data_IF_215699205422
#
_entry.id   IF_215699205422
#
_cell.length_a   1.000
_cell.length_b   1.000
_cell.length_c   1.000
_cell.angle_alpha   90.00
_cell.angle_beta   90.00
_cell.angle_gamma   90.00
#
_symmetry.space_group_name_H-M   'P 1'
#
loop_
_entity.id
_entity.type
_entity.pdbx_description
1 polymer ?
#
# COMPACT_ATOMS: atom_id res chain seq x y z
N UNK A 1 -44.06 31.39 24.60
CA UNK A 1 -42.95 30.45 25.66
C UNK A 1 -42.94 29.46 25.07
N UNK A 2 -41.79 29.43 24.18
CA UNK A 2 -41.17 27.88 23.11
C UNK A 2 -40.05 27.26 24.07
N UNK A 3 -40.07 26.29 24.89
CA UNK A 3 -38.83 25.59 25.58
C UNK A 3 -37.96 24.61 24.44
N UNK A 4 -37.29 25.44 23.81
CA UNK A 4 -36.31 24.49 22.64
C UNK A 4 -35.41 24.15 23.89
N UNK A 5 -35.94 22.23 24.32
CA UNK A 5 -35.19 21.63 24.63
C UNK A 5 -34.20 20.94 24.05
N UNK A 6 -32.29 21.53 23.66
CA UNK A 6 -31.47 20.90 23.37
C UNK A 6 -31.71 19.39 22.53
N UNK A 7 -31.46 19.28 21.51
CA UNK A 7 -31.67 17.82 20.94
C UNK A 7 -30.24 16.44 21.24
N UNK A 8 -30.42 16.15 22.43
CA UNK A 8 -29.38 15.12 22.56
C UNK A 8 -29.02 14.37 21.64
N UNK A 9 -27.99 14.37 21.19
CA UNK A 9 -27.65 13.50 19.70
C UNK A 9 -27.35 11.85 20.46
N UNK A 10 -27.67 11.20 19.67
CA UNK A 10 -27.26 9.56 19.70
C UNK A 10 -25.88 9.34 19.91
N UNK A 11 -24.83 10.31 19.62
CA UNK A 11 -23.38 10.16 20.08
C UNK A 11 -23.27 10.55 21.49
N UNK A 12 -24.30 11.66 22.06
CA UNK A 12 -23.98 11.80 23.30
C UNK A 12 -24.54 10.73 24.51
N UNK A 13 -25.35 10.32 23.69
CA UNK A 13 -26.26 8.71 24.52
C UNK A 13 -25.10 7.66 24.49
N UNK A 14 -24.08 7.25 23.84
CA UNK A 14 -23.26 6.49 23.15
C UNK A 14 -22.25 6.36 24.33
N UNK A 15 -21.70 8.19 24.53
CA UNK A 15 -20.75 8.35 25.33
C UNK A 15 -21.27 8.21 26.56
N UNK A 16 -22.04 8.62 27.20
CA UNK A 16 -22.82 8.50 28.37
C UNK A 16 -22.64 7.22 28.79
N UNK A 17 -23.33 6.09 27.87
CA UNK A 17 -23.70 4.82 27.93
C UNK A 17 -22.30 3.55 28.00
N UNK A 18 -21.08 4.45 27.47
CA UNK A 18 -20.20 3.35 27.52
C UNK A 18 -19.41 3.38 28.96
N UNK A 19 -19.25 2.03 29.01
CA UNK A 19 -18.36 1.55 30.38
C UNK A 19 -17.01 2.50 30.45
N UNK A 20 -16.83 2.69 31.21
CA UNK A 20 -15.49 3.15 31.63
C UNK A 20 -14.72 2.25 32.73
N UNK A 21 -13.92 1.78 31.40
CA UNK A 21 -12.90 0.86 32.36
C UNK A 21 -11.70 1.29 32.68
N UNK A 22 -11.10 1.31 34.01
CA UNK A 22 -9.95 2.13 34.55
C UNK A 22 -8.72 1.42 33.71
N UNK A 23 -8.71 -0.10 33.13
CA UNK A 23 -7.78 0.02 32.17
C UNK A 23 -7.83 0.81 31.18
N UNK A 24 -7.14 2.25 30.86
CA UNK A 24 -6.02 2.14 30.16
C UNK A 24 -5.26 1.77 29.33
N UNK A 25 -5.69 1.04 28.32
CA UNK A 25 -4.26 0.23 28.13
C UNK A 25 -3.53 1.43 27.32
N UNK A 26 -2.13 1.43 27.73
CA UNK A 26 -1.00 2.13 27.30
C UNK A 26 -0.55 2.40 26.25
N UNK A 27 -0.89 1.51 25.23
CA UNK A 27 -0.82 1.99 23.54
C UNK A 27 -1.70 0.73 23.08
N UNK A 28 -2.88 1.35 22.87
CA UNK A 28 -4.11 0.57 21.53
C UNK A 28 -3.83 0.72 20.34
N UNK A 29 -2.34 1.07 19.61
CA UNK A 29 -2.40 0.57 18.54
C UNK A 29 -0.44 0.87 18.98
N UNK A 30 -0.07 -0.87 18.08
CA UNK A 30 1.70 -0.75 17.87
C UNK A 30 1.80 -0.14 17.04
N UNK A 31 1.25 1.29 16.54
CA UNK A 31 1.64 2.13 15.23
C UNK A 31 1.47 3.76 16.23
N UNK A 32 1.29 3.85 17.21
CA UNK A 32 2.24 5.33 17.06
C UNK A 32 3.17 5.65 16.07
N UNK A 33 2.36 5.35 14.84
CA UNK A 33 2.92 5.53 13.19
C UNK A 33 3.16 7.15 13.30
N UNK A 34 4.84 6.81 13.40
CA UNK A 34 5.29 8.17 13.34
C UNK A 34 4.62 9.25 12.57
N UNK A 35 4.14 10.20 12.95
CA UNK A 35 3.26 11.45 11.94
C UNK A 35 4.44 12.21 11.15
N UNK A 36 6.25 11.96 11.19
CA UNK A 36 6.98 12.50 10.59
C UNK A 36 7.02 12.41 8.70
N UNK A 37 6.18 11.19 8.71
CA UNK A 37 6.50 11.13 6.85
C UNK A 37 4.62 11.20 6.41
N UNK A 38 3.74 11.59 6.77
CA UNK A 38 2.59 11.85 5.96
C UNK A 38 2.82 12.95 4.89
N UNK A 39 3.55 13.92 5.12
CA UNK A 39 4.38 14.48 4.37
C UNK A 39 4.91 14.07 3.11
N UNK A 40 5.65 13.02 3.02
CA UNK A 40 6.57 12.63 1.90
C UNK A 40 5.32 11.86 1.37
N UNK A 41 4.51 11.07 2.05
CA UNK A 41 3.24 9.72 1.61
C UNK A 41 2.54 10.80 0.59
N UNK A 42 1.99 11.54 1.29
CA UNK A 42 0.99 12.59 0.65
C UNK A 42 1.61 13.42 -0.30
N UNK A 43 2.69 13.68 -0.86
CA UNK A 43 3.46 14.38 -1.85
C UNK A 43 3.70 12.95 -3.24
N UNK A 44 3.99 11.64 -2.45
CA UNK A 44 3.49 10.48 -3.57
C UNK A 44 2.47 10.07 -4.00
N UNK A 45 1.60 10.82 -3.18
CA UNK A 45 0.04 10.36 -4.01
C UNK A 45 -0.21 11.66 -4.70
N UNK A 46 -0.01 12.82 -4.40
CA UNK A 46 -0.07 14.28 -5.27
C UNK A 46 0.67 13.76 -6.71
N UNK A 47 2.18 13.18 -6.69
CA UNK A 47 2.67 12.72 -7.34
C UNK A 47 2.54 11.62 -7.97
N UNK A 48 1.27 11.31 -8.04
CA UNK A 48 1.15 10.02 -8.92
C UNK A 48 1.78 9.37 -9.78
N UNK A 49 1.52 10.35 -11.18
CA UNK A 49 1.32 9.72 -12.27
C UNK A 49 2.93 10.33 -12.72
N UNK A 50 3.44 10.97 -11.63
CA UNK A 50 5.22 11.10 -12.03
C UNK A 50 6.33 9.77 -11.71
N UNK A 51 5.31 9.19 -9.93
CA UNK A 51 6.02 8.13 -10.14
C UNK A 51 5.60 7.00 -11.09
N UNK A 52 4.38 6.72 -11.33
CA UNK A 52 3.97 5.63 -12.00
C UNK A 52 4.64 5.47 -13.36
N UNK A 53 5.11 6.76 -14.00
CA UNK A 53 6.03 7.06 -15.21
C UNK A 53 7.42 6.30 -14.59
N UNK A 54 7.72 6.78 -13.84
CA UNK A 54 9.36 6.79 -13.39
C UNK A 54 9.26 4.92 -12.66
N UNK A 55 8.37 4.40 -12.12
CA UNK A 55 8.74 3.56 -11.82
C UNK A 55 8.07 1.97 -12.80
N UNK A 56 7.26 2.27 -14.09
CA UNK A 56 7.41 2.23 -15.43
C UNK A 56 8.75 1.67 -15.89
N UNK A 57 9.12 2.73 -15.83
CA UNK A 57 11.08 3.26 -17.24
C UNK A 57 11.63 1.98 -15.95
N UNK A 58 11.99 2.19 -14.66
CA UNK A 58 12.12 1.30 -13.84
C UNK A 58 11.92 -0.06 -13.58
N UNK A 59 10.73 -0.27 -13.62
CA UNK A 59 10.28 -1.40 -13.92
C UNK A 59 10.53 -2.69 -14.97
N UNK A 60 10.80 -1.69 -16.44
CA UNK A 60 11.51 -2.02 -17.73
C UNK A 60 12.75 -2.16 -17.43
N UNK A 61 13.93 -1.41 -17.14
CA UNK A 61 14.50 -1.51 -16.66
C UNK A 61 15.49 -2.47 -16.03
N UNK A 62 14.60 -3.08 -14.57
CA UNK A 62 15.04 -4.34 -13.97
C UNK A 62 14.58 -5.12 -14.87
N UNK A 63 13.57 -5.63 -15.37
CA UNK A 63 13.47 -6.58 -16.21
C UNK A 63 14.57 -6.89 -17.58
N UNK A 64 15.06 -5.69 -18.04
CA UNK A 64 16.31 -6.03 -18.52
C UNK A 64 17.23 -6.66 -18.36
N UNK A 65 17.38 -5.84 -16.96
CA UNK A 65 18.29 -7.00 -16.21
C UNK A 65 18.35 -7.98 -15.36
N UNK A 66 17.22 -8.59 -15.88
CA UNK A 66 16.44 -9.97 -15.08
C UNK A 66 17.73 -10.93 -15.51
N UNK A 67 18.07 -11.56 -16.96
CA UNK A 67 19.21 -12.64 -16.58
C UNK A 67 20.66 -12.93 -15.93
N UNK A 68 21.04 -11.12 -15.56
CA UNK A 68 22.32 -10.64 -14.48
C UNK A 68 21.87 -11.38 -13.23
N UNK A 69 20.32 -11.15 -12.87
CA UNK A 69 20.22 -11.34 -11.50
C UNK A 69 19.80 -12.70 -11.71
N UNK A 70 19.64 -13.82 -12.57
CA UNK A 70 18.99 -15.03 -12.54
C UNK A 70 20.58 -15.87 -12.61
N UNK A 71 21.88 -14.66 -13.16
CA UNK A 71 22.88 -15.77 -13.32
C UNK A 71 23.81 -15.54 -12.13
N UNK A 72 23.81 -14.53 -11.50
CA UNK A 72 24.18 -14.25 -10.10
C UNK A 72 23.65 -15.45 -9.04
N UNK A 73 22.51 -15.49 -9.11
CA UNK A 73 21.37 -16.16 -8.22
C UNK A 73 20.93 -15.06 -7.14
N UNK A 74 19.49 -15.20 -7.00
CA UNK A 74 18.56 -14.48 -6.24
C UNK A 74 18.92 -14.18 -4.96
N UNK A 75 19.53 -14.92 -4.27
CA UNK A 75 20.05 -15.40 -2.61
C UNK A 75 20.94 -14.13 -2.60
N UNK A 76 21.68 -14.09 -3.69
CA UNK A 76 22.86 -13.38 -3.21
C UNK A 76 22.11 -11.65 -3.39
N UNK A 77 21.57 -11.74 -4.59
CA UNK A 77 21.25 -10.44 -4.75
C UNK A 77 20.24 -9.74 -3.87
N UNK A 78 19.39 -10.51 -3.21
CA UNK A 78 18.37 -10.52 -2.05
C UNK A 78 18.48 -9.21 -0.99
N UNK A 79 19.57 -9.62 -0.25
CA UNK A 79 20.45 -8.81 0.74
C UNK A 79 20.77 -6.90 0.45
N UNK A 80 21.38 -7.21 -0.57
CA UNK A 80 21.52 -5.41 -1.16
C UNK A 80 20.55 -4.79 -1.96
N UNK A 81 19.23 -5.65 -2.36
CA UNK A 81 18.37 -4.82 -3.08
C UNK A 81 17.20 -4.61 -2.16
N UNK A 82 16.92 -5.63 -1.07
CA UNK A 82 16.18 -5.66 -0.09
C UNK A 82 16.49 -4.38 0.91
N UNK A 83 17.57 -3.99 1.13
CA UNK A 83 18.26 -2.78 2.34
C UNK A 83 17.81 -1.26 1.55
N UNK A 84 18.12 -1.12 -0.19
CA UNK A 84 17.84 -0.46 -0.93
C UNK A 84 16.07 -0.04 -1.14
N UNK A 85 15.38 -1.18 -1.19
CA UNK A 85 14.01 -0.89 -1.36
C UNK A 85 13.53 -0.65 -0.03
N UNK A 86 14.10 -1.16 0.94
CA UNK A 86 13.18 -0.60 2.44
C UNK A 86 13.75 0.42 3.03
N UNK A 87 14.88 1.44 2.25
CA UNK A 87 15.10 2.80 2.17
C UNK A 87 14.14 4.02 1.71
N UNK A 88 14.27 3.16 0.25
CA UNK A 88 13.59 3.95 -0.92
C UNK A 88 12.27 3.99 -0.44
N UNK A 89 11.47 2.86 -0.47
CA UNK A 89 10.09 2.47 -0.32
C UNK A 89 9.59 3.06 1.01
N UNK A 90 10.62 2.67 2.22
CA UNK A 90 10.40 3.35 3.64
C UNK A 90 10.18 5.13 3.54
N UNK A 91 10.93 5.66 3.09
CA UNK A 91 10.70 7.08 3.23
C UNK A 91 9.64 7.35 2.04
N UNK A 92 9.70 6.45 0.86
CA UNK A 92 8.97 7.33 -0.13
C UNK A 92 7.22 7.45 -0.03
N UNK A 93 6.63 5.98 0.69
CA UNK A 93 5.83 5.21 0.37
C UNK A 93 5.34 4.52 2.08
N UNK A 94 5.90 5.28 3.08
CA UNK A 94 5.85 4.67 4.27
C UNK A 94 5.59 2.73 4.57
N UNK A 95 7.11 2.06 3.40
CA UNK A 95 6.54 0.82 3.33
C UNK A 95 6.54 -0.20 4.44
N UNK A 96 5.76 -1.30 4.64
CA UNK A 96 5.65 -2.12 5.56
C UNK A 96 6.35 -3.48 5.33
N UNK A 97 7.03 -3.06 4.44
CA UNK A 97 7.61 -4.91 3.64
C UNK A 97 7.10 -5.74 3.47
N UNK A 98 6.01 -6.05 3.04
CA UNK A 98 4.64 -7.19 2.87
C UNK A 98 5.44 -7.63 1.85
N UNK A 99 6.67 -7.99 1.11
CA UNK A 99 6.95 -8.65 0.29
C UNK A 99 5.99 -7.94 -1.11
N UNK A 100 5.02 -7.71 -0.97
CA UNK A 100 4.03 -7.70 -2.01
C UNK A 100 3.34 -6.55 -2.71
N UNK A 101 4.27 -6.02 -3.06
CA UNK A 101 4.25 -4.05 -3.29
C UNK A 101 2.68 -4.23 -4.66
N UNK A 102 1.72 -2.92 -4.48
CA UNK A 102 0.76 -2.89 -4.92
C UNK A 102 0.68 -1.36 -5.46
N UNK A 103 1.52 -0.75 -5.36
CA UNK A 103 1.67 0.84 -5.19
C UNK A 103 1.11 1.35 -6.72
N UNK A 104 1.58 0.94 -7.75
CA UNK A 104 1.22 0.83 -9.10
C UNK A 104 -0.50 0.79 -8.75
N UNK A 105 -1.30 -0.10 -8.38
CA UNK A 105 -2.56 0.05 -8.74
C UNK A 105 -3.16 0.46 -7.41
N UNK A 106 -2.60 1.15 -6.71
CA UNK A 106 -2.97 2.38 -5.43
C UNK A 106 -2.71 3.42 -5.22
N UNK A 107 -2.46 4.22 -6.24
CA UNK A 107 -2.33 5.58 -6.88
C UNK A 107 -1.08 5.90 -5.65
N UNK A 108 0.17 5.20 -5.64
CA UNK A 108 0.84 5.45 -4.96
C UNK A 108 0.55 5.81 -3.71
N UNK A 109 -0.20 5.47 -2.68
CA UNK A 109 -0.78 4.36 -1.34
C UNK A 109 -0.86 3.50 -0.93
N UNK A 110 0.50 2.67 0.09
CA UNK A 110 0.56 1.79 -0.04
C UNK A 110 -0.66 1.33 1.13
N UNK A 111 -1.03 0.50 0.85
CA UNK A 111 -2.61 -0.45 1.99
C UNK A 111 -2.05 -0.83 3.05
N UNK A 112 -0.69 -1.22 3.38
CA UNK A 112 -0.03 -2.07 4.56
C UNK A 112 0.12 -0.63 5.59
N UNK A 113 0.06 0.93 5.44
CA UNK A 113 -0.36 1.65 6.21
C UNK A 113 -1.68 1.96 7.30
N UNK A 114 -2.70 0.38 6.22
CA UNK A 114 -3.54 0.84 7.00
C UNK A 114 -4.07 0.28 8.36
N UNK A 115 -4.33 0.76 9.40
CA UNK A 115 -4.49 0.71 11.20
C UNK A 115 -4.69 -0.97 10.57
N UNK A 116 -5.88 -1.59 9.78
CA UNK A 116 -6.49 -2.97 9.91
C UNK A 116 -5.77 -3.54 9.19
N UNK A 117 -4.98 -3.28 8.34
CA UNK A 117 -3.87 -4.01 6.93
C UNK A 117 -4.70 -4.52 6.14
N UNK A 118 -5.81 -3.83 5.74
CA UNK A 118 -6.83 -3.91 4.39
C UNK A 118 -6.06 -4.07 2.98
N UNK A 119 -6.04 -5.22 2.30
CA UNK A 119 -5.32 -5.06 1.58
C UNK A 119 -6.43 -4.67 0.06
N UNK A 120 -7.25 -4.87 0.21
CA UNK A 120 -8.63 -4.46 -0.40
C UNK A 120 -9.23 -2.95 0.06
N UNK A 121 -10.40 -2.52 -0.59
CA UNK A 121 -10.82 -1.47 0.24
C UNK A 121 -11.70 -0.76 -0.44
N UNK A 122 -12.46 0.71 -0.19
CA UNK A 122 -12.60 0.60 1.25
C UNK A 122 -13.13 -0.19 1.57
N UNK A 123 -12.69 -0.07 3.46
CA UNK A 123 -13.91 -0.75 4.55
C UNK A 123 -14.86 -0.24 5.23
N UNK A 124 -15.39 0.88 4.49
CA UNK A 124 -16.76 1.65 4.94
C UNK A 124 -16.55 2.74 6.40
N UNK A 125 -15.06 2.51 6.89
CA UNK A 125 -15.16 3.06 8.44
C UNK A 125 -14.13 4.77 8.02
N UNK A 126 -14.44 5.19 7.34
CA UNK A 126 -14.25 6.25 6.46
C UNK A 126 -14.84 7.67 7.38
N UNK A 127 -14.69 8.57 8.25
CA UNK A 127 -15.01 9.71 8.42
C UNK A 127 -15.42 10.84 7.47
N UNK A 128 -16.57 11.58 7.52
CA UNK A 128 -16.77 12.69 6.95
C UNK A 128 -15.85 13.74 6.30
N UNK A 129 -15.03 13.58 7.37
CA UNK A 129 -13.45 14.97 7.32
C UNK A 129 -12.80 13.80 6.21
N UNK A 130 -12.63 12.11 5.55
CA UNK A 130 -11.70 11.85 5.25
C UNK A 130 -11.20 11.12 5.52
N UNK A 131 -10.97 10.96 7.26
CA UNK A 131 -9.91 10.11 7.70
C UNK A 131 -10.30 9.01 8.54
N UNK A 132 -9.44 7.93 8.68
CA UNK A 132 -9.53 6.69 8.94
C UNK A 132 -10.32 6.38 10.39
N UNK A 133 -11.74 5.77 10.36
CA UNK A 133 -11.97 5.29 11.99
C UNK A 133 -11.13 5.11 12.80
N UNK A 134 -9.99 3.81 12.66
CA UNK A 134 -9.57 3.76 14.12
C UNK A 134 -8.32 4.91 14.30
N UNK A 135 -8.20 5.37 13.30
CA UNK A 135 -7.14 6.27 14.05
C UNK A 135 -7.60 8.03 13.64
N UNK A 136 -8.22 8.92 14.27
CA UNK A 136 -9.10 9.87 14.07
C UNK A 136 -7.96 11.14 12.95
N UNK A 137 -6.88 11.13 13.62
CA UNK A 137 -5.63 12.11 12.88
C UNK A 137 -5.12 11.51 11.51
N UNK A 138 -5.43 10.39 11.32
CA UNK A 138 -5.00 9.84 10.11
C UNK A 138 -5.47 9.69 8.79
N UNK A 139 -4.87 10.34 7.71
CA UNK A 139 -5.82 10.61 6.51
C UNK A 139 -6.33 9.15 6.21
N UNK A 140 -7.75 8.41 5.72
CA UNK A 140 -7.64 7.46 5.00
C UNK A 140 -6.57 7.00 3.90
N UNK A 141 -6.30 5.43 4.19
CA UNK A 141 -5.00 5.01 3.12
C UNK A 141 -5.96 4.90 1.73
N UNK A 142 -7.15 4.50 1.65
CA UNK A 142 -7.68 3.98 0.57
C UNK A 142 -8.63 5.37 0.06
N UNK A 143 -8.93 6.32 0.64
CA UNK A 143 -9.52 7.79 0.36
C UNK A 143 -7.78 8.57 -0.54
N UNK A 144 -7.01 8.10 -0.17
CA UNK A 144 -5.21 8.65 -0.37
C UNK A 144 -5.04 7.65 -1.88
N UNK A 145 -5.96 6.74 -1.97
CA UNK A 145 -5.11 5.71 -3.00
C UNK A 145 -6.33 6.23 -4.03
N UNK A 146 -7.48 6.50 -3.70
CA UNK A 146 -8.56 6.63 -4.74
C UNK A 146 -7.82 8.17 -5.50
N UNK A 147 -7.68 8.83 -4.89
CA UNK A 147 -7.31 10.62 -5.10
C UNK A 147 -6.27 10.30 -6.07
N UNK A 148 -5.03 9.42 -5.87
CA UNK A 148 -3.79 9.17 -6.21
C UNK A 148 -4.22 8.54 -8.18
N UNK A 149 -4.44 7.36 -7.69
CA UNK A 149 -5.44 6.35 -8.76
C UNK A 149 -6.15 7.30 -9.77
N UNK A 150 -6.68 8.56 -9.24
CA UNK A 150 -7.41 9.67 -10.60
C UNK A 150 -6.42 10.36 -10.83
N UNK A 151 -5.16 10.31 -10.73
CA UNK A 151 -3.89 10.94 -11.43
C UNK A 151 -3.34 10.30 -12.79
N UNK A 152 -3.00 8.90 -11.87
CA UNK A 152 -2.39 7.71 -13.03
C UNK A 152 -3.10 7.82 -14.11
N UNK A 153 -1.88 7.05 -15.46
CA UNK A 153 -2.33 6.56 -16.50
C UNK A 153 -3.36 5.46 -15.93
N UNK A 154 -3.21 4.33 -15.08
CA UNK A 154 -3.34 3.29 -15.06
C UNK A 154 -4.53 3.44 -13.82
N UNK A 155 -4.91 3.93 -13.82
CA UNK A 155 -6.11 4.91 -11.80
C UNK A 155 -7.06 3.52 -11.99
N UNK A 156 -7.51 2.72 -13.42
CA UNK A 156 -8.11 2.22 -13.00
C UNK A 156 -8.04 0.18 -12.20
N UNK A 157 -6.75 0.27 -12.42
CA UNK A 157 -6.33 -1.01 -11.51
C UNK A 157 -6.54 -1.10 -10.13
N UNK A 158 -7.11 0.16 -9.73
CA UNK A 158 -7.31 -0.47 -8.25
C UNK A 158 -9.13 -0.81 -7.85
N UNK A 159 -9.39 -0.86 -8.99
CA UNK A 159 -10.71 -2.28 -8.97
C UNK A 159 -10.09 -3.05 -8.90
N UNK A 160 -9.33 -3.47 -9.16
CA UNK A 160 -8.54 -4.82 -9.48
C UNK A 160 -8.87 -5.56 -8.07
N UNK A 161 -9.49 -6.58 -7.33
CA UNK A 161 -9.71 -7.56 -6.39
C UNK A 161 -7.50 -8.08 -6.66
N UNK A 162 -7.10 -7.70 -5.69
CA UNK A 162 -5.95 -8.16 -5.08
C UNK A 162 -6.24 -9.20 -3.72
N UNK A 163 -5.20 -10.56 -4.16
CA UNK A 163 -5.03 -11.73 -3.42
C UNK A 163 -4.93 -11.34 -2.68
N UNK A 164 -4.93 -11.60 -1.33
CA UNK A 164 -4.65 -11.53 0.03
C UNK A 164 -3.33 -11.67 0.31
N UNK A 165 -2.58 -10.59 1.59
CA UNK A 165 -0.92 -10.68 1.69
C UNK A 165 -0.60 -12.07 2.12
N UNK A 166 0.32 -12.36 1.42
CA UNK A 166 1.25 -13.61 1.82
C UNK A 166 2.21 -13.61 3.20
N UNK A 167 1.68 -13.68 4.50
CA UNK A 167 2.77 -13.18 5.65
C UNK A 167 3.80 -14.02 5.57
N UNK A 168 3.89 -14.50 4.92
CA UNK A 168 5.42 -15.71 4.81
C UNK A 168 6.45 -15.03 3.89
N UNK A 169 6.24 -14.27 2.74
CA UNK A 169 7.05 -13.27 2.37
C UNK A 169 7.52 -12.02 2.93
N UNK A 170 6.99 -11.46 3.89
CA UNK A 170 7.27 -10.01 4.62
C UNK A 170 8.56 -10.05 5.02
N UNK A 171 9.32 -8.80 5.01
CA UNK A 171 10.77 -8.26 5.15
C UNK A 171 11.38 -9.03 3.43
N UNK A 172 10.51 -10.02 2.67
CA UNK A 172 11.43 -9.89 1.27
C UNK A 172 11.39 -8.92 0.61
N UNK A 173 12.27 -8.86 -0.50
CA UNK A 173 12.14 -7.92 -1.80
C UNK A 173 10.93 -8.43 -3.13
N UNK A 174 10.40 -6.88 -3.08
CA UNK A 174 9.10 -6.98 -3.77
C UNK A 174 9.67 -6.81 -5.19
N UNK A 175 10.28 -5.72 -5.40
CA UNK A 175 11.51 -5.54 -6.88
C UNK A 175 11.92 -7.04 -7.52
N UNK A 176 12.73 -8.04 -6.84
CA UNK A 176 12.93 -9.16 -7.18
C UNK A 176 12.21 -9.84 -7.52
N UNK A 177 10.68 -9.95 -7.02
CA UNK A 177 9.72 -10.89 -7.32
C UNK A 177 8.84 -10.41 -8.17
N UNK A 178 8.35 -9.34 -8.26
CA UNK A 178 7.72 -8.77 -9.98
C UNK A 178 8.30 -8.67 -10.61
N UNK A 179 9.93 -8.34 -10.61
CA UNK A 179 10.74 -8.81 -11.84
C UNK A 179 10.38 -10.50 -12.21
N UNK A 180 10.93 -11.51 -11.32
CA UNK A 180 10.70 -12.94 -11.61
C UNK A 180 9.68 -12.82 -12.42
N UNK A 181 8.36 -12.62 -11.16
CA UNK A 181 6.56 -12.99 -12.19
C UNK A 181 6.97 -12.82 -13.34
N UNK A 182 6.83 -11.04 -13.44
CA UNK A 182 6.83 -10.83 -15.17
C UNK A 182 8.03 -11.20 -16.22
N UNK A 183 9.13 -11.70 -16.06
CA UNK A 183 10.22 -12.98 -16.23
C UNK A 183 9.30 -13.72 -17.25
N UNK A 184 8.92 -14.38 -16.21
CA UNK A 184 8.48 -15.92 -16.53
C UNK A 184 6.61 -15.81 -17.31
N UNK A 185 6.01 -14.57 -16.76
CA UNK A 185 4.75 -14.42 -17.92
C UNK A 185 5.31 -14.04 -19.17
N UNK A 186 6.54 -13.27 -19.31
CA UNK A 186 7.12 -13.09 -20.54
C UNK A 186 7.43 -14.43 -21.68
N UNK A 187 8.44 -15.23 -20.42
CA UNK A 187 8.39 -16.68 -21.62
C UNK A 187 7.37 -17.28 -21.53
N UNK A 188 6.29 -17.52 -20.52
CA UNK A 188 5.48 -18.09 -21.23
C UNK A 188 4.71 -17.76 -22.25
N UNK A 189 4.41 -16.16 -22.81
CA UNK A 189 3.67 -15.94 -23.73
C UNK A 189 4.33 -16.36 -24.69
N UNK A 190 5.82 -15.74 -24.66
CA UNK A 190 7.06 -16.30 -25.88
C UNK A 190 6.71 -17.68 -26.46
N UNK A 191 6.61 -18.36 -25.31
CA UNK A 191 6.64 -19.94 -25.73
C UNK A 191 5.14 -20.25 -26.20
N UNK A 192 4.07 -19.55 -25.97
CA UNK A 192 2.85 -19.89 -26.56
C UNK A 192 2.77 -18.97 -28.16
N UNK A 193 3.77 -18.30 -27.92
CA UNK A 193 3.08 -18.04 -29.29
C UNK A 193 4.03 -18.28 -30.27
N UNK A 194 5.66 -19.42 -29.70
CA UNK A 194 6.28 -20.15 -30.80
C UNK A 194 6.06 -21.56 -30.32
N UNK A 195 4.99 -22.52 -30.11
CA UNK A 195 5.21 -23.63 -29.76
C UNK A 195 6.38 -24.59 -29.82
N UNK A 196 7.00 -24.82 -30.62
CA UNK A 196 8.44 -25.22 -31.48
C UNK A 196 9.87 -24.41 -31.53
N UNK A 197 9.72 -23.40 -30.55
CA UNK A 197 11.15 -23.01 -30.23
C UNK A 197 12.05 -23.53 -29.47
N UNK A 198 13.12 -23.91 -29.24
CA UNK A 198 14.02 -24.71 -28.16
C UNK A 198 14.27 -23.87 -27.34
N UNK A 199 14.17 -24.69 -25.97
CA UNK A 199 14.21 -23.77 -24.82
C UNK A 199 15.78 -23.15 -24.44
#
# INVERSE_FOLDING_TARGET
MSETTPAITQATLVKKAALKSDYKPADVSPQRRVQRSFAVRLWSVRHSRLLEWFYARFADMFLTLHPLWKGIGYSRVEGPVKFVEKRVKGFMFDCRMCGQCILSSTGMSCPMNCPKQLRNGPCGGVRANGNCEVEPDMPCVWVKAWEGSRIMVHGDKILDVQKPVDQSLRETSAWLRVTAEAAAAREAARNAANPGAPA
#
